data_IF_760911330101
#
_entry.id   IF_760911330101
#
_cell.length_a   1.000
_cell.length_b   1.000
_cell.length_c   1.000
_cell.angle_alpha   90.00
_cell.angle_beta   90.00
_cell.angle_gamma   90.00
#
_symmetry.space_group_name_H-M   'P 1'
#
loop_
_entity.id
_entity.type
_entity.pdbx_description
1 polymer ?
#
# COMPACT_ATOMS: atom_id res chain seq x y z
N UNK A 1 60.42 -42.84 5.48
CA UNK A 1 61.50 -42.06 5.55
C UNK A 1 60.87 -40.80 6.66
N UNK A 2 60.96 -41.13 8.30
CA UNK A 2 62.27 -40.76 8.95
C UNK A 2 63.05 -39.43 8.71
N UNK A 3 63.10 -38.36 9.46
CA UNK A 3 63.56 -38.41 10.93
C UNK A 3 63.30 -37.31 11.22
N UNK A 4 62.91 -37.18 12.41
CA UNK A 4 63.38 -36.49 13.48
C UNK A 4 64.39 -34.83 13.93
N UNK A 5 63.44 -34.26 14.51
CA UNK A 5 63.71 -33.29 15.48
C UNK A 5 65.27 -32.48 15.55
N UNK A 6 65.25 -31.60 16.97
CA UNK A 6 66.18 -30.65 17.44
C UNK A 6 66.52 -29.85 16.56
N UNK A 7 67.10 -28.48 17.46
CA UNK A 7 67.36 -28.80 19.06
C UNK A 7 66.94 -26.53 19.15
N UNK A 8 67.02 -26.45 20.85
CA UNK A 8 67.21 -25.36 21.43
C UNK A 8 68.34 -24.44 20.72
N UNK A 9 68.22 -23.42 20.97
CA UNK A 9 69.35 -22.20 21.97
C UNK A 9 69.18 -21.20 22.43
N UNK A 10 68.99 -21.38 23.38
CA UNK A 10 68.42 -20.12 24.63
C UNK A 10 70.15 -19.29 24.89
N UNK A 11 70.41 -18.09 24.49
CA UNK A 11 71.56 -17.06 25.01
C UNK A 11 70.94 -16.34 25.51
N UNK A 12 71.57 -16.56 26.78
CA UNK A 12 71.32 -15.60 28.31
C UNK A 12 71.91 -13.77 27.54
N UNK A 13 70.88 -12.81 28.08
CA UNK A 13 71.95 -11.75 28.53
C UNK A 13 73.08 -10.53 28.23
N UNK A 14 73.46 -9.83 27.77
CA UNK A 14 73.94 -9.11 28.20
C UNK A 14 73.61 -7.65 29.01
N UNK A 15 73.68 -6.72 29.95
CA UNK A 15 73.06 -5.80 30.06
C UNK A 15 74.43 -5.21 29.97
N UNK A 16 74.50 -3.96 29.50
CA UNK A 16 75.16 -2.55 29.24
C UNK A 16 74.42 -1.54 29.87
N UNK A 17 74.69 -1.19 30.96
CA UNK A 17 74.60 0.59 31.23
C UNK A 17 74.45 1.40 30.47
N UNK A 18 73.10 2.10 30.25
CA UNK A 18 73.09 3.56 30.45
C UNK A 18 73.54 4.16 29.35
N UNK A 19 73.03 5.32 28.45
CA UNK A 19 73.09 6.76 28.30
C UNK A 19 71.73 7.70 28.92
N UNK A 20 71.21 8.11 29.87
CA UNK A 20 70.36 9.48 29.80
C UNK A 20 70.88 10.07 29.40
N UNK A 21 69.93 9.93 27.59
CA UNK A 21 69.42 10.96 26.97
C UNK A 21 68.18 11.43 27.04
N UNK A 22 67.53 12.50 28.00
CA UNK A 22 66.77 13.33 27.92
C UNK A 22 66.69 13.80 26.91
N UNK A 23 65.69 13.09 25.40
CA UNK A 23 65.54 13.86 24.35
C UNK A 23 64.15 14.79 24.97
N UNK A 24 64.34 16.01 25.09
CA UNK A 24 63.39 17.40 25.04
C UNK A 24 62.83 16.88 23.78
N UNK A 25 60.72 16.63 24.33
CA UNK A 25 59.76 17.12 23.23
C UNK A 25 60.23 18.08 21.86
N UNK A 26 60.87 18.45 21.60
CA UNK A 26 61.19 19.74 20.42
C UNK A 26 59.76 19.74 19.90
N UNK A 27 59.59 21.08 20.14
CA UNK A 27 57.60 21.32 19.66
C UNK A 27 57.93 21.95 17.83
N UNK A 28 59.13 22.12 17.25
CA UNK A 28 58.92 22.87 16.31
C UNK A 28 59.37 22.56 14.99
N UNK A 29 59.40 20.91 15.10
CA UNK A 29 59.93 19.87 14.04
C UNK A 29 58.92 20.37 13.11
N UNK A 30 58.62 21.13 11.72
CA UNK A 30 58.00 21.43 10.97
C UNK A 30 58.09 19.90 9.82
N UNK A 31 58.15 18.55 10.02
CA UNK A 31 57.90 17.26 9.58
C UNK A 31 57.37 17.68 7.97
N UNK A 32 58.52 18.03 7.43
CA UNK A 32 57.92 17.78 5.34
C UNK A 32 56.76 16.63 5.21
N UNK A 33 55.62 16.85 5.10
CA UNK A 33 54.60 15.50 4.13
C UNK A 33 55.13 15.49 3.06
N UNK A 34 55.83 14.26 2.32
CA UNK A 34 56.33 14.01 1.58
C UNK A 34 54.71 13.90 0.29
N UNK A 35 55.63 14.86 -0.92
CA UNK A 35 54.09 14.66 -2.01
C UNK A 35 53.67 13.79 -2.58
N UNK A 36 53.68 12.20 -2.31
CA UNK A 36 53.22 11.49 -1.96
C UNK A 36 52.15 11.11 -1.16
N UNK A 37 51.74 11.60 0.41
CA UNK A 37 50.94 11.45 1.10
C UNK A 37 50.57 12.38 1.20
N UNK A 38 50.35 13.19 0.81
CA UNK A 38 49.91 15.00 0.60
C UNK A 38 49.04 14.73 -0.98
N UNK A 39 49.24 14.03 -1.24
CA UNK A 39 48.26 13.62 -3.24
C UNK A 39 47.87 12.10 -2.59
N UNK A 40 48.24 11.46 -1.59
CA UNK A 40 47.53 10.56 -1.49
C UNK A 40 45.99 10.22 -0.28
N UNK A 41 46.36 11.88 0.65
CA UNK A 41 45.40 12.74 1.10
C UNK A 41 43.93 12.79 0.57
N UNK A 42 44.84 13.82 -0.42
CA UNK A 42 43.55 14.21 -2.08
C UNK A 42 42.65 13.65 -2.04
N UNK A 43 43.97 12.46 -2.86
CA UNK A 43 42.85 11.29 -3.42
C UNK A 43 41.67 10.43 -2.54
N UNK A 44 42.43 10.54 -1.00
CA UNK A 44 40.90 9.96 -0.16
C UNK A 44 39.95 10.97 -0.28
N UNK A 45 40.66 12.35 0.22
CA UNK A 45 39.21 13.43 0.39
C UNK A 45 38.10 13.42 -0.62
N UNK A 46 39.24 13.45 -1.84
CA UNK A 46 37.77 13.88 -3.13
C UNK A 46 36.96 12.43 -2.97
N UNK A 47 37.75 10.75 -2.54
CA UNK A 47 36.98 9.60 -2.96
C UNK A 47 35.45 9.79 -1.31
N UNK A 48 36.43 10.60 -0.39
CA UNK A 48 34.82 10.94 0.97
C UNK A 48 34.17 12.00 0.36
N UNK A 49 34.19 13.01 -0.33
CA UNK A 49 33.57 13.88 -0.81
C UNK A 49 32.67 13.43 -1.99
N UNK A 50 33.30 12.49 -2.58
CA UNK A 50 31.90 12.08 -3.55
C UNK A 50 31.20 10.81 -3.28
N UNK A 51 31.26 10.35 -2.00
CA UNK A 51 30.53 9.48 -1.15
C UNK A 51 29.85 9.92 -0.69
N UNK A 52 29.84 11.32 -0.05
CA UNK A 52 28.87 11.94 0.77
C UNK A 52 28.00 12.78 -0.09
N UNK A 53 28.37 13.27 -1.54
CA UNK A 53 27.63 13.71 -2.44
C UNK A 53 26.65 12.59 -3.61
N UNK A 54 26.98 11.31 -2.80
CA UNK A 54 25.91 10.25 -3.82
C UNK A 54 25.27 9.51 -1.95
N UNK A 55 25.67 9.89 -1.08
CA UNK A 55 24.82 9.95 0.12
C UNK A 55 23.90 10.88 0.57
N UNK A 56 23.91 12.17 0.08
CA UNK A 56 23.06 13.16 0.37
C UNK A 56 22.09 13.33 -0.79
N UNK A 57 22.55 12.49 -2.30
CA UNK A 57 21.60 12.29 -3.42
C UNK A 57 20.67 10.82 -2.37
N UNK A 58 20.90 10.31 -2.35
CA UNK A 58 20.48 8.94 -1.79
C UNK A 58 19.32 9.41 -0.77
N UNK A 59 19.76 10.15 0.54
CA UNK A 59 18.50 10.35 1.40
C UNK A 59 17.72 11.41 0.75
N UNK A 60 18.46 12.11 -0.41
CA UNK A 60 17.18 13.25 -0.72
C UNK A 60 16.03 12.48 -1.36
N UNK A 61 16.31 11.19 -2.59
CA UNK A 61 16.02 10.26 -2.91
C UNK A 61 14.64 9.04 -2.08
N UNK A 62 15.43 9.39 -1.32
CA UNK A 62 14.27 8.33 0.30
C UNK A 62 13.01 8.33 -0.31
N UNK A 63 12.83 7.17 -0.13
CA UNK A 63 11.20 7.28 -0.31
C UNK A 63 10.48 6.69 1.31
N UNK A 64 9.54 7.13 1.82
CA UNK A 64 9.15 6.39 3.34
C UNK A 64 8.81 5.54 3.11
N UNK A 65 9.28 4.45 4.01
CA UNK A 65 9.01 3.30 3.95
C UNK A 65 7.46 2.70 4.43
N UNK A 66 6.94 3.13 4.75
CA UNK A 66 5.24 2.70 4.84
C UNK A 66 4.48 3.96 4.10
N UNK A 67 4.66 4.68 3.37
CA UNK A 67 3.53 5.25 2.55
C UNK A 67 4.60 5.16 1.02
N UNK A 68 5.82 5.11 1.02
CA UNK A 68 6.94 4.76 -0.23
C UNK A 68 6.67 6.17 -0.87
N UNK A 69 6.34 7.88 -0.61
CA UNK A 69 6.57 8.73 -1.26
C UNK A 69 7.44 9.33 -0.77
N UNK A 70 8.45 10.26 -1.44
CA UNK A 70 9.34 10.75 -1.16
C UNK A 70 9.04 11.76 0.03
N UNK A 71 10.24 11.85 0.75
CA UNK A 71 10.34 12.62 1.75
C UNK A 71 9.80 14.36 1.95
N UNK A 72 10.64 14.38 0.36
CA UNK A 72 10.43 16.20 -0.17
C UNK A 72 8.71 16.74 -0.25
N UNK A 73 8.13 15.60 -1.04
CA UNK A 73 6.61 15.99 -1.59
C UNK A 73 5.47 15.68 -0.63
N UNK A 74 6.36 15.25 0.50
CA UNK A 74 4.75 14.82 1.18
C UNK A 74 4.26 13.05 1.45
N UNK A 75 3.19 12.81 2.00
CA UNK A 75 3.10 11.84 2.65
C UNK A 75 1.87 10.89 1.25
N UNK A 76 1.23 12.30 0.70
CA UNK A 76 0.17 11.68 -0.24
C UNK A 76 0.79 12.04 -1.63
N UNK A 77 1.87 12.35 -1.86
CA UNK A 77 2.11 13.08 -3.55
C UNK A 77 1.86 11.95 -4.31
N UNK A 78 2.41 10.35 -4.32
CA UNK A 78 2.48 9.47 -4.98
C UNK A 78 0.69 8.52 -5.16
N UNK A 79 -0.18 8.92 -4.11
CA UNK A 79 -1.16 7.95 -4.04
C UNK A 79 -2.37 9.41 -4.51
N UNK A 80 -2.67 10.50 -3.90
CA UNK A 80 -3.50 11.31 -4.88
C UNK A 80 -3.42 11.19 -6.01
N UNK A 81 -4.30 11.29 -7.12
CA UNK A 81 -4.70 10.43 -8.41
C UNK A 81 -4.15 9.22 -8.71
N UNK A 82 -3.47 8.48 -7.59
CA UNK A 82 -3.44 7.01 -8.00
C UNK A 82 -3.97 6.44 -8.37
N UNK A 83 -4.04 5.22 -9.16
CA UNK A 83 -5.14 4.02 -9.63
C UNK A 83 -6.35 3.58 -8.05
N UNK A 84 -5.27 3.37 -7.62
CA UNK A 84 -5.92 3.00 -6.27
C UNK A 84 -6.99 4.12 -5.83
N UNK A 85 -6.15 5.04 -5.47
CA UNK A 85 -6.97 5.56 -4.96
C UNK A 85 -8.34 5.99 -5.49
N UNK A 86 -8.13 6.03 -6.93
CA UNK A 86 -9.61 6.13 -7.80
C UNK A 86 -10.65 5.14 -7.50
N UNK A 87 -9.96 4.25 -7.17
CA UNK A 87 -10.92 2.94 -6.69
C UNK A 87 -11.78 2.89 -5.84
N UNK A 88 -11.22 3.42 -4.73
CA UNK A 88 -11.20 3.02 -3.35
C UNK A 88 -12.27 4.29 -2.95
N UNK A 89 -14.02 3.88 -2.80
CA UNK A 89 -14.15 4.71 -1.61
C UNK A 89 -14.23 5.00 -0.56
N UNK A 90 -14.60 6.53 0.01
CA UNK A 90 -14.15 6.82 1.38
C UNK A 90 -15.60 6.96 1.82
N UNK A 91 -15.25 6.15 3.16
CA UNK A 91 -16.78 6.24 3.94
C UNK A 91 -17.55 7.88 4.04
N UNK A 92 -16.75 8.72 4.44
CA UNK A 92 -17.01 10.28 4.39
C UNK A 92 -17.91 10.72 2.99
N UNK A 93 -17.19 10.16 1.85
CA UNK A 93 -18.04 10.50 0.44
C UNK A 93 -19.39 9.65 0.30
N UNK A 94 -19.14 8.35 0.73
CA UNK A 94 -20.56 7.66 0.73
C UNK A 94 -21.60 8.15 1.46
N UNK A 95 -21.60 8.45 2.68
CA UNK A 95 -21.96 8.33 3.77
C UNK A 95 -23.00 10.19 3.48
N UNK A 96 -22.49 10.90 2.63
CA UNK A 96 -22.53 12.49 2.85
C UNK A 96 -23.73 12.61 1.80
N UNK A 97 -23.57 11.39 0.50
CA UNK A 97 -24.48 11.61 -0.70
C UNK A 97 -25.57 12.03 -0.10
N UNK A 98 -26.55 12.49 -0.99
CA UNK A 98 -27.96 12.53 -1.12
C UNK A 98 -28.55 11.52 -1.33
N UNK A 99 -29.62 11.04 -0.75
CA UNK A 99 -30.21 9.86 -0.68
C UNK A 99 -30.90 9.81 -1.98
N UNK A 100 -30.95 8.70 -3.21
CA UNK A 100 -31.75 8.80 -4.59
C UNK A 100 -33.18 9.00 -3.98
N UNK A 101 -33.90 9.30 -5.10
CA UNK A 101 -35.36 9.26 -4.75
C UNK A 101 -35.77 8.12 -5.34
N UNK A 102 -35.95 7.38 -4.40
CA UNK A 102 -36.44 6.09 -4.55
C UNK A 102 -37.90 5.96 -5.10
N UNK A 103 -38.80 6.70 -5.00
CA UNK A 103 -40.17 6.70 -5.39
C UNK A 103 -40.43 7.23 -6.87
N UNK A 104 -39.03 7.91 -7.59
CA UNK A 104 -39.11 8.05 -8.70
C UNK A 104 -38.55 7.18 -9.84
N UNK A 105 -37.98 6.38 -8.69
CA UNK A 105 -37.19 4.44 -9.20
C UNK A 105 -35.83 4.54 -9.41
N UNK A 106 -35.39 6.05 -9.19
CA UNK A 106 -33.71 6.26 -9.10
C UNK A 106 -32.90 4.81 -8.21
N UNK A 107 -32.12 5.15 -8.70
CA UNK A 107 -30.99 3.49 -7.99
C UNK A 107 -29.99 4.13 -7.36
N UNK A 108 -29.54 3.33 -6.08
CA UNK A 108 -28.40 3.94 -5.59
C UNK A 108 -26.93 3.81 -6.29
N UNK A 109 -26.00 4.58 -6.79
CA UNK A 109 -24.85 4.73 -6.81
C UNK A 109 -23.98 3.03 -6.86
N UNK A 110 -23.77 2.98 -5.44
CA UNK A 110 -23.32 1.79 -4.24
C UNK A 110 -24.27 1.24 -3.99
N UNK A 111 -24.25 -0.13 -3.63
CA UNK A 111 -24.83 -1.38 -3.29
C UNK A 111 -23.62 -1.75 -2.12
N UNK A 112 -25.03 -2.92 -1.29
CA UNK A 112 -23.67 -3.79 -0.43
C UNK A 112 -22.86 -4.65 -1.13
N UNK A 113 -21.57 -5.17 -0.60
CA UNK A 113 -20.79 -6.19 -1.41
C UNK A 113 -21.86 -7.02 -1.64
N UNK A 114 -21.59 -8.15 -2.49
CA UNK A 114 -21.93 -9.75 -3.20
C UNK A 114 -23.07 -9.33 -3.82
N UNK A 115 -23.03 -8.48 -4.41
CA UNK A 115 -24.45 -7.69 -5.26
C UNK A 115 -23.78 -7.42 -7.00
N UNK A 116 -23.87 -8.35 -7.65
CA UNK A 116 -23.53 -8.46 -8.99
C UNK A 116 -24.77 -6.81 -9.86
N UNK A 117 -24.00 -6.87 -11.11
CA UNK A 117 -25.08 -6.19 -11.49
C UNK A 117 -26.37 -7.28 -12.16
N UNK A 118 -26.01 -8.14 -12.72
CA UNK A 118 -27.05 -9.36 -13.10
C UNK A 118 -27.94 -9.53 -11.68
N UNK A 119 -27.45 -9.59 -10.47
CA UNK A 119 -28.33 -9.92 -9.45
C UNK A 119 -29.26 -8.29 -9.23
N UNK A 120 -28.59 -7.02 -9.87
CA UNK A 120 -29.91 -5.95 -9.58
C UNK A 120 -30.50 -6.36 -10.30
N UNK A 121 -30.44 -6.47 -11.82
CA UNK A 121 -31.41 -6.73 -12.80
C UNK A 121 -32.39 -7.60 -12.43
N UNK A 122 -32.37 -8.89 -11.79
CA UNK A 122 -32.81 -9.95 -11.33
C UNK A 122 -34.09 -8.92 -9.96
N UNK A 123 -33.32 -8.76 -9.05
CA UNK A 123 -34.39 -8.25 -7.66
C UNK A 123 -34.79 -6.94 -7.91
N UNK A 124 -34.82 -6.40 -8.83
CA UNK A 124 -35.46 -5.04 -9.06
C UNK A 124 -36.26 -4.81 -9.88
N UNK A 125 -35.30 -5.54 -11.22
CA UNK A 125 -36.44 -5.80 -12.35
C UNK A 125 -37.47 -6.66 -12.69
N UNK A 126 -36.70 -7.92 -12.87
CA UNK A 126 -37.32 -9.07 -12.98
C UNK A 126 -38.51 -9.40 -12.20
N UNK A 127 -37.85 -9.36 -10.70
CA UNK A 127 -38.73 -10.09 -9.83
C UNK A 127 -39.95 -9.28 -9.88
N UNK A 128 -39.91 -8.03 -9.14
CA UNK A 128 -41.14 -7.70 -8.97
C UNK A 128 -42.34 -7.50 -9.95
N UNK A 129 -41.70 -7.90 -10.78
CA UNK A 129 -43.13 -8.44 -12.33
C UNK A 129 -43.36 -9.22 -12.43
N UNK A 130 -42.37 -10.38 -12.38
CA UNK A 130 -42.71 -12.12 -12.09
C UNK A 130 -44.19 -12.63 -11.61
N UNK A 131 -43.68 -11.14 -10.05
CA UNK A 131 -44.45 -11.60 -8.78
C UNK A 131 -45.63 -11.08 -9.06
N UNK A 132 -46.04 -9.68 -9.77
CA UNK A 132 -47.20 -9.22 -9.62
C UNK A 132 -47.55 -9.78 -10.75
N UNK A 133 -47.31 -10.66 -11.67
CA UNK A 133 -47.64 -11.13 -12.84
C UNK A 133 -48.62 -12.85 -12.35
N UNK A 134 -47.38 -13.24 -11.09
CA UNK A 134 -48.21 -14.45 -10.66
C UNK A 134 -49.08 -14.40 -9.07
N UNK A 135 -49.05 -12.77 -8.87
CA UNK A 135 -50.66 -12.82 -8.23
C UNK A 135 -51.49 -12.32 -8.79
N UNK A 136 -51.24 -12.16 -10.03
CA UNK A 136 -52.59 -11.60 -11.05
C UNK A 136 -53.79 -12.48 -11.05
N UNK A 137 -55.10 -11.54 -10.04
CA UNK A 137 -56.65 -12.13 -10.21
C UNK A 137 -56.97 -11.25 -11.41
N UNK A 138 -57.89 -12.13 -12.38
CA UNK A 138 -58.51 -11.28 -13.49
C UNK A 138 -59.54 -10.75 -13.06
N UNK A 139 -60.52 -11.70 -12.13
CA UNK A 139 -61.87 -11.68 -11.82
C UNK A 139 -61.64 -10.56 -10.55
N UNK A 140 -60.77 -9.62 -10.23
CA UNK A 140 -60.11 -8.69 -8.76
C UNK A 140 -59.44 -7.35 -9.69
N UNK A 141 -59.08 -7.18 -10.49
CA UNK A 141 -58.32 -6.06 -11.08
C UNK A 141 -57.82 -5.07 -9.87
N UNK A 142 -59.08 -4.33 -8.89
CA UNK A 142 -58.49 -3.67 -8.18
C UNK A 142 -57.81 -4.11 -7.38
N UNK A 143 -57.58 -5.58 -6.43
CA UNK A 143 -56.95 -6.13 -5.53
C UNK A 143 -55.40 -6.31 -6.42
N UNK A 144 -55.21 -6.94 -7.52
CA UNK A 144 -53.96 -6.71 -8.69
C UNK A 144 -53.16 -5.62 -8.63
N UNK A 145 -53.75 -4.93 -8.85
CA UNK A 145 -53.09 -3.67 -8.86
C UNK A 145 -52.54 -3.04 -7.54
N UNK A 146 -53.45 -3.12 -6.36
CA UNK A 146 -53.07 -3.13 -5.23
C UNK A 146 -51.69 -4.14 -4.93
N UNK A 147 -51.86 -4.84 -5.41
CA UNK A 147 -50.56 -5.87 -4.93
C UNK A 147 -49.28 -5.67 -5.92
N UNK A 148 -49.58 -4.94 -6.76
CA UNK A 148 -48.15 -4.36 -8.08
C UNK A 148 -47.95 -3.02 -6.86
N UNK A 149 -48.62 -2.44 -6.25
CA UNK A 149 -48.25 -1.13 -5.83
C UNK A 149 -47.46 -1.53 -4.35
N UNK A 150 -47.80 -2.55 -3.76
CA UNK A 150 -46.84 -3.06 -2.65
C UNK A 150 -45.58 -3.40 -2.68
N UNK A 151 -45.54 -4.45 -3.98
CA UNK A 151 -44.08 -5.42 -4.88
C UNK A 151 -43.31 -3.30 -5.44
N UNK A 152 -43.27 -2.65 -5.72
CA UNK A 152 -42.94 -1.60 -6.23
C UNK A 152 -42.22 -0.84 -4.63
N UNK A 153 -43.44 -1.15 -3.21
CA UNK A 153 -42.99 -0.65 -2.25
C UNK A 153 -41.39 -1.35 -1.39
N UNK A 154 -41.99 -2.86 -2.00
CA UNK A 154 -41.06 -3.64 -1.21
C UNK A 154 -39.87 -3.38 -2.06
N UNK A 155 -39.85 -3.32 -3.23
CA UNK A 155 -38.81 -2.76 -3.85
C UNK A 155 -37.94 -2.08 -3.39
N UNK A 156 -38.29 -0.94 -3.40
CA UNK A 156 -37.96 0.46 -2.87
C UNK A 156 -37.49 0.73 -1.47
N UNK A 157 -38.02 -0.28 -0.49
CA UNK A 157 -37.67 -0.68 0.94
C UNK A 157 -36.19 -1.48 1.23
N UNK A 158 -36.04 -2.48 -0.25
CA UNK A 158 -35.10 -3.27 -0.38
C UNK A 158 -34.12 -2.75 -0.96
N UNK A 159 -34.15 -1.47 -2.03
CA UNK A 159 -33.18 -1.00 -2.56
C UNK A 159 -32.53 0.00 -1.51
N UNK A 160 -33.22 0.41 -0.24
CA UNK A 160 -32.72 1.24 0.93
C UNK A 160 -32.14 0.62 1.67
N UNK A 161 -32.51 -0.77 2.19
CA UNK A 161 -31.73 -1.76 2.75
C UNK A 161 -30.21 -2.03 2.02
N UNK A 162 -29.99 -2.06 1.09
CA UNK A 162 -28.94 -3.01 0.20
C UNK A 162 -28.19 -1.76 -0.40
N UNK A 163 -28.07 -0.49 -0.03
CA UNK A 163 -27.74 1.00 -0.34
C UNK A 163 -26.60 0.52 0.46
N UNK A 164 -25.43 1.37 0.02
CA UNK A 164 -24.04 1.34 0.62
C UNK A 164 -23.96 2.32 1.78
N UNK A 165 -24.57 3.08 1.44
CA UNK A 165 -25.00 4.44 2.79
C UNK A 165 -25.28 4.05 3.86
N UNK A 166 -26.20 2.80 4.35
CA UNK A 166 -26.69 2.19 5.20
C UNK A 166 -25.50 1.31 5.76
N UNK A 167 -24.39 1.19 5.06
CA UNK A 167 -23.54 -0.14 5.57
C UNK A 167 -21.86 0.72 6.55
N UNK A 168 -21.89 -0.26 7.54
CA UNK A 168 -20.94 0.10 8.18
C UNK A 168 -19.36 0.65 7.52
N UNK A 169 -18.45 1.31 8.17
CA UNK A 169 -17.06 1.40 7.71
C UNK A 169 -16.89 -0.33 7.43
N UNK A 170 -16.81 -1.09 8.35
CA UNK A 170 -16.67 -2.53 7.24
C UNK A 170 -17.15 -3.00 6.13
N UNK A 171 -18.42 -2.44 6.06
CA UNK A 171 -18.82 -2.56 4.75
C UNK A 171 -18.69 -1.93 3.84
N UNK A 172 -18.41 -0.71 3.94
CA UNK A 172 -17.44 -0.14 2.83
C UNK A 172 -16.22 -0.52 2.37
N UNK A 173 -15.28 -0.90 3.25
CA UNK A 173 -14.22 -1.78 3.37
C UNK A 173 -14.31 -3.33 2.30
N UNK A 174 -15.52 -3.92 2.73
CA UNK A 174 -15.55 -5.19 1.63
C UNK A 174 -15.78 -4.72 0.86
N UNK A 175 -16.52 -3.75 0.02
CA UNK A 175 -16.83 -3.38 -1.05
C UNK A 175 -15.78 -2.59 -1.81
N UNK A 176 -14.60 -1.96 -1.26
CA UNK A 176 -13.38 -1.58 -1.77
C UNK A 176 -12.52 -2.97 -1.84
N UNK A 177 -12.60 -4.20 -1.04
CA UNK A 177 -11.36 -5.03 -1.43
C UNK A 177 -11.98 -5.36 -2.33
N UNK A 178 -13.54 -5.79 -2.54
CA UNK A 178 -13.42 -6.15 -4.16
C UNK A 178 -13.16 -5.53 -5.30
N UNK A 179 -13.56 -4.11 -5.33
CA UNK A 179 -13.23 -3.37 -6.50
C UNK A 179 -11.91 -3.58 -6.96
N UNK A 180 -11.02 -2.94 -5.43
CA UNK A 180 -9.49 -3.44 -5.72
C UNK A 180 -9.16 -5.24 -6.43
N UNK A 181 -9.66 -5.86 -6.33
CA UNK A 181 -9.58 -7.20 -6.61
C UNK A 181 -10.18 -6.93 -8.12
N UNK A 182 -11.57 -6.63 -8.51
CA UNK A 182 -11.92 -6.16 -9.84
C UNK A 182 -10.51 -5.48 -10.99
N UNK A 183 -10.08 -4.31 -10.12
CA UNK A 183 -9.53 -3.70 -10.91
C UNK A 183 -7.73 -4.16 -11.31
N UNK A 184 -7.25 -4.79 -10.10
CA UNK A 184 -5.97 -5.42 -10.30
C UNK A 184 -5.50 -6.30 -10.44
N UNK A 185 -6.85 -7.24 -10.31
CA UNK A 185 -6.92 -8.85 -10.73
C UNK A 185 -6.68 -8.95 -12.33
N UNK A 186 -6.13 -10.14 -12.16
CA UNK A 186 -6.04 -10.47 -13.85
C UNK A 186 -7.24 -11.61 -14.02
N UNK A 187 -7.63 -11.27 -15.28
CA UNK A 187 -8.75 -12.01 -16.07
C UNK A 187 -8.33 -12.88 -15.89
N UNK A 188 -8.55 -14.57 -15.60
CA UNK A 188 -8.19 -15.99 -15.66
C UNK A 188 -9.05 -16.16 -17.01
N UNK A 189 -9.03 -17.60 -18.02
CA UNK A 189 -9.32 -18.20 -18.93
C UNK A 189 -10.79 -18.34 -18.48
N UNK A 190 -10.44 -19.35 -16.72
CA UNK A 190 -12.05 -19.27 -16.65
C UNK A 190 -13.14 -18.72 -16.06
N UNK A 191 -13.00 -17.04 -16.57
CA UNK A 191 -14.10 -16.36 -16.19
C UNK A 191 -13.88 -15.53 -14.99
N UNK A 192 -12.81 -15.89 -14.13
CA UNK A 192 -12.44 -15.35 -12.90
C UNK A 192 -11.30 -14.36 -12.47
N UNK A 193 -11.45 -13.70 -11.50
CA UNK A 193 -10.69 -12.68 -11.06
C UNK A 193 -9.44 -13.07 -10.11
N UNK A 194 -8.27 -12.49 -10.41
CA UNK A 194 -7.15 -13.41 -10.01
C UNK A 194 -7.03 -12.51 -8.28
N UNK A 195 -7.39 -12.83 -7.63
CA UNK A 195 -7.31 -12.21 -6.20
C UNK A 195 -5.77 -12.37 -5.00
N UNK A 196 -4.88 -13.78 -5.93
CA UNK A 196 -3.80 -13.83 -5.24
C UNK A 196 -2.64 -13.70 -5.89
N UNK A 197 -2.69 -12.61 -7.07
CA UNK A 197 -1.61 -11.94 -7.87
C UNK A 197 -0.50 -10.97 -7.09
N UNK A 198 0.73 -10.48 -6.84
CA UNK A 198 1.51 -9.64 -6.45
C UNK A 198 1.01 -8.47 -6.12
N UNK A 199 0.31 -7.79 -7.30
CA UNK A 199 -0.16 -6.44 -7.37
C UNK A 199 -1.58 -6.22 -6.75
N UNK A 200 -2.26 -7.28 -6.76
CA UNK A 200 -4.09 -7.29 -5.65
C UNK A 200 -3.68 -7.25 -4.10
N UNK A 201 -2.28 -8.11 -3.60
CA UNK A 201 -1.95 -8.36 -2.69
C UNK A 201 -1.29 -6.97 -1.94
N UNK A 202 -0.22 -6.24 -2.40
CA UNK A 202 0.31 -4.86 -2.50
C UNK A 202 -1.02 -3.38 -2.23
N UNK A 203 -1.72 -4.37 -3.54
CA UNK A 203 -2.80 -2.78 -3.45
C UNK A 203 -4.02 -2.95 -1.97
N UNK A 204 -4.10 -4.07 -1.55
CA UNK A 204 -5.28 -4.67 -0.19
C UNK A 204 -4.46 -4.41 1.02
N UNK A 205 -2.87 -4.13 0.73
CA UNK A 205 -2.17 -3.99 1.92
C UNK A 205 -2.00 -2.44 2.27
N UNK A 206 -1.58 -1.66 0.56
CA UNK A 206 -1.56 -0.39 0.59
C UNK A 206 -3.04 0.42 1.29
N UNK A 207 -4.02 -0.12 0.90
CA UNK A 207 -5.47 0.54 1.29
C UNK A 207 -5.50 -0.01 2.72
N UNK A 208 -5.23 -0.80 3.52
CA UNK A 208 -5.21 -1.59 5.18
C UNK A 208 -4.30 -0.48 5.00
N UNK A 209 -3.13 -0.37 5.13
CA UNK A 209 -2.32 0.91 6.04
C UNK A 209 -2.57 2.10 5.79
N UNK A 210 -3.25 2.81 4.75
CA UNK A 210 -3.93 3.72 5.02
C UNK A 210 -5.26 4.33 5.94
N UNK A 211 -5.86 3.01 5.86
CA UNK A 211 -7.29 3.06 6.90
C UNK A 211 -6.92 2.78 8.08
N UNK A 212 -5.28 2.18 8.52
CA UNK A 212 -5.00 2.37 10.23
C UNK A 212 -5.60 3.91 10.86
#
# INVERSE_FOLDING_TARGET
MSVLFTALRRGAVEASSASSSSRLFSSSAVVGESARKVAAKRKKQKVLEGRREAAAHAEATRADLILGSPLNLGPSALYEGSRLQKVVLKPEDVWYTPPPDYASGQEPENYLYGLSPADRELLFGALPHATAELAYDPERPAKSAAQAAEQHQQTQTLQRILDLRNASRAGIDAVNRQRIIEEFGRKTESGGVDSGSSEVQAALITHKIRNL
#
